data_IF_929977988807
#
_entry.id   IF_929977988807
#
_cell.length_a   1.000
_cell.length_b   1.000
_cell.length_c   1.000
_cell.angle_alpha   90.00
_cell.angle_beta   90.00
_cell.angle_gamma   90.00
#
_symmetry.space_group_name_H-M   'P 1'
#
loop_
_entity.id
_entity.type
_entity.pdbx_description
1 polymer ?
#
# COMPACT_ATOMS: atom_id res chain seq x y z
N UNK A 1 -18.52 15.16 -25.07
CA UNK A 1 -17.09 15.81 -24.24
C UNK A 1 -16.74 13.91 -23.95
N UNK A 2 -15.52 14.18 -24.37
CA UNK A 2 -14.81 12.73 -23.76
C UNK A 2 -15.11 12.84 -21.97
N UNK A 3 -16.02 12.02 -21.29
CA UNK A 3 -16.13 11.41 -19.91
C UNK A 3 -14.64 10.74 -20.02
N UNK A 4 -13.41 11.71 -19.21
CA UNK A 4 -12.07 10.83 -19.20
C UNK A 4 -12.75 9.97 -17.94
N UNK A 5 -12.55 8.49 -17.89
CA UNK A 5 -13.18 8.02 -16.74
C UNK A 5 -11.97 8.07 -15.83
N UNK A 6 -11.90 8.66 -14.64
CA UNK A 6 -10.59 9.16 -13.73
C UNK A 6 -10.16 7.47 -13.40
N UNK A 7 -11.28 6.27 -13.14
CA UNK A 7 -10.59 5.23 -12.89
C UNK A 7 -9.53 4.41 -14.09
N UNK A 8 -9.32 4.98 -15.25
CA UNK A 8 -8.30 4.41 -16.24
C UNK A 8 -6.91 5.04 -15.82
N UNK A 9 -7.06 6.38 -15.38
CA UNK A 9 -5.54 6.69 -15.25
C UNK A 9 -5.17 6.43 -13.45
N UNK A 10 -5.74 5.85 -12.50
CA UNK A 10 -5.26 5.24 -11.18
C UNK A 10 -4.54 3.62 -11.76
N UNK A 11 -3.84 3.68 -11.20
CA UNK A 11 -3.08 2.09 -11.00
C UNK A 11 -3.98 1.03 -10.94
N UNK A 12 -3.48 -0.31 -10.99
CA UNK A 12 -4.36 -1.31 -9.91
C UNK A 12 -3.50 -1.65 -8.54
N UNK A 13 -3.77 -2.06 -7.45
CA UNK A 13 -3.32 -2.30 -6.88
C UNK A 13 -2.85 -4.06 -6.75
N UNK A 14 -1.47 -3.64 -6.84
CA UNK A 14 -0.29 -5.02 -7.36
C UNK A 14 0.41 -5.57 -5.84
N UNK A 15 0.11 -4.44 -5.09
CA UNK A 15 0.73 -5.31 -3.93
C UNK A 15 1.10 -4.18 -2.50
N UNK A 16 2.14 -4.47 -2.16
CA UNK A 16 2.89 -3.81 -0.90
C UNK A 16 3.63 -2.61 -1.19
N UNK A 17 4.50 -2.87 -2.93
CA UNK A 17 4.98 -1.77 -3.42
C UNK A 17 4.47 -0.40 -3.98
N UNK A 18 3.00 -0.63 -4.42
CA UNK A 18 2.16 0.11 -4.59
C UNK A 18 1.43 1.21 -4.17
N UNK A 19 1.30 -0.13 -2.67
CA UNK A 19 0.09 0.40 -1.90
C UNK A 19 -0.39 2.06 -1.41
N UNK A 20 1.09 2.48 -0.72
CA UNK A 20 0.60 4.12 -0.31
C UNK A 20 0.62 4.86 -1.33
N UNK A 21 0.82 4.95 -2.74
CA UNK A 21 0.61 5.65 -4.05
C UNK A 21 -1.17 5.24 -4.60
N UNK A 22 -1.18 4.15 -4.54
CA UNK A 22 -2.53 3.32 -4.49
C UNK A 22 -3.46 4.14 -3.88
N UNK A 23 -3.37 3.91 -2.62
CA UNK A 23 -4.28 4.38 -1.41
C UNK A 23 -4.58 5.66 -1.54
N UNK A 24 -3.41 6.68 -1.21
CA UNK A 24 -3.83 7.76 -1.62
C UNK A 24 -4.98 8.64 -3.27
N UNK A 25 -4.57 8.00 -4.03
CA UNK A 25 -5.11 7.92 -5.47
C UNK A 25 -6.08 7.04 -4.98
N UNK A 26 -6.71 6.25 -4.72
CA UNK A 26 -8.00 5.99 -4.62
C UNK A 26 -8.57 6.58 -3.57
N UNK A 27 -8.30 7.27 -2.46
CA UNK A 27 -9.08 8.20 -1.67
C UNK A 27 -9.67 8.94 -2.41
N UNK A 28 -8.47 9.31 -2.98
CA UNK A 28 -8.46 11.11 -3.35
C UNK A 28 -9.88 11.02 -4.92
N UNK A 29 -9.83 9.73 -4.97
CA UNK A 29 -11.22 9.50 -6.47
C UNK A 29 -12.56 9.31 -5.25
N UNK A 30 -12.41 8.47 -4.71
CA UNK A 30 -13.69 8.54 -3.60
C UNK A 30 -14.01 9.72 -3.25
N UNK A 31 -13.35 10.84 -2.46
CA UNK A 31 -13.48 11.91 -2.21
C UNK A 31 -14.30 12.24 -3.44
N UNK A 32 -14.09 12.56 -4.50
CA UNK A 32 -13.93 13.14 -5.75
C UNK A 32 -15.75 13.08 -6.05
N UNK A 33 -16.19 11.31 -5.77
CA UNK A 33 -17.55 11.15 -6.21
C UNK A 33 -17.95 10.67 -5.14
N UNK A 34 -18.03 11.57 -3.99
CA UNK A 34 -18.96 12.00 -2.67
C UNK A 34 -19.33 10.50 -2.02
N UNK A 35 -17.96 9.17 -2.36
CA UNK A 35 -18.19 7.73 -1.84
C UNK A 35 -17.40 7.29 -0.41
N UNK A 36 -16.45 8.38 0.10
CA UNK A 36 -15.65 8.00 0.77
C UNK A 36 -16.24 8.35 2.09
N UNK A 37 -17.50 9.22 2.32
CA UNK A 37 -18.40 8.91 3.21
C UNK A 37 -18.59 7.63 4.16
N UNK A 38 -18.93 6.61 2.97
CA UNK A 38 -19.19 4.92 3.40
C UNK A 38 -17.95 4.41 4.21
N UNK A 39 -17.24 4.71 3.86
CA UNK A 39 -15.20 4.00 4.33
C UNK A 39 -15.47 4.89 5.85
N UNK A 40 -15.51 5.94 6.34
CA UNK A 40 -15.46 6.88 6.96
C UNK A 40 -16.43 6.71 8.05
N UNK A 41 -17.40 6.53 7.81
CA UNK A 41 -18.39 6.64 8.59
C UNK A 41 -18.50 6.07 9.88
N UNK A 42 -18.74 6.52 11.11
CA UNK A 42 -18.79 5.68 12.36
C UNK A 42 -20.27 4.36 12.57
N UNK A 43 -19.61 3.37 12.92
CA UNK A 43 -21.01 2.27 12.73
C UNK A 43 -22.45 2.19 12.76
N UNK A 44 -22.78 3.91 13.42
CA UNK A 44 -24.30 4.04 13.90
C UNK A 44 -24.92 4.88 13.26
N UNK A 45 -24.63 5.46 12.10
CA UNK A 45 -25.56 6.17 10.95
C UNK A 45 -25.80 5.58 9.21
N UNK A 46 -27.09 5.17 9.26
CA UNK A 46 -27.45 4.93 8.07
C UNK A 46 -26.87 5.04 6.62
N UNK A 47 -26.06 4.23 6.24
CA UNK A 47 -24.78 4.45 5.04
C UNK A 47 -26.12 4.18 3.92
N UNK A 48 -26.45 4.87 2.70
CA UNK A 48 -26.58 4.41 1.46
C UNK A 48 -26.17 2.79 0.67
N UNK A 49 -26.76 2.03 1.15
CA UNK A 49 -26.45 0.89 0.36
C UNK A 49 -26.05 1.12 -1.12
N UNK A 50 -26.74 1.85 -1.78
CA UNK A 50 -26.61 2.05 -3.32
C UNK A 50 -24.71 2.93 -3.41
N UNK A 51 -24.54 3.46 -2.49
CA UNK A 51 -23.02 4.40 -2.38
C UNK A 51 -21.92 3.60 -1.65
N UNK A 52 -22.79 2.64 -0.99
CA UNK A 52 -21.52 1.59 -0.44
C UNK A 52 -21.53 0.27 -1.59
N UNK A 53 -22.02 -0.19 -2.34
CA UNK A 53 -21.93 -0.93 -3.43
C UNK A 53 -21.37 0.03 -4.38
N UNK A 54 -21.70 0.95 -4.77
CA UNK A 54 -20.64 1.89 -5.83
C UNK A 54 -19.40 2.11 -5.40
N UNK A 55 -19.05 2.51 -4.08
CA UNK A 55 -17.59 2.16 -3.87
C UNK A 55 -16.82 1.07 -3.65
N UNK A 56 -17.51 0.07 -3.15
CA UNK A 56 -17.23 -1.12 -2.81
C UNK A 56 -16.67 -1.81 -4.43
N UNK A 57 -17.52 -1.59 -5.48
CA UNK A 57 -17.32 -2.08 -6.58
C UNK A 57 -16.09 -0.83 -7.46
N UNK A 58 -15.94 0.09 -6.90
CA UNK A 58 -15.01 0.90 -7.37
C UNK A 58 -13.74 0.87 -7.46
N UNK A 59 -13.45 0.30 -5.80
CA UNK A 59 -12.24 -0.52 -5.05
C UNK A 59 -11.95 -1.79 -5.76
N UNK A 60 -12.53 -2.72 -5.80
CA UNK A 60 -12.55 -3.84 -6.25
C UNK A 60 -11.88 -3.84 -7.81
N UNK A 61 -12.58 -2.77 -8.60
CA UNK A 61 -11.82 -2.76 -9.93
C UNK A 61 -10.41 -2.23 -10.12
N UNK A 62 -10.49 -1.48 -9.06
CA UNK A 62 -8.76 -1.15 -8.92
C UNK A 62 -7.60 -1.62 -8.07
N UNK A 63 -8.13 -3.15 -7.75
CA UNK A 63 -7.49 -4.25 -6.83
C UNK A 63 -7.03 -5.27 -8.35
N UNK A 64 -5.60 -5.63 -8.32
CA UNK A 64 -5.31 -7.02 -8.86
C UNK A 64 -6.01 -8.26 -8.30
N UNK A 65 -6.31 -9.32 -9.53
CA UNK A 65 -6.77 -10.18 -9.33
C UNK A 65 -6.22 -11.12 -8.00
N UNK A 66 -4.82 -11.15 -8.16
CA UNK A 66 -3.72 -11.95 -7.59
C UNK A 66 -4.55 -11.42 -5.85
N UNK A 67 -5.24 -10.24 -5.56
CA UNK A 67 -5.24 -9.92 -4.23
C UNK A 67 -6.88 -9.71 -3.43
N UNK A 68 -7.79 -10.61 -4.73
CA UNK A 68 -8.83 -10.91 -4.14
C UNK A 68 -8.74 -11.46 -2.86
N UNK A 69 -8.13 -12.72 -2.53
CA UNK A 69 -8.10 -13.43 -1.54
C UNK A 69 -7.99 -12.48 -0.41
N UNK A 70 -7.79 -11.11 -0.12
CA UNK A 70 -8.14 -10.37 1.28
C UNK A 70 -9.34 -9.90 1.17
N UNK A 71 -10.02 -9.78 0.55
CA UNK A 71 -11.51 -8.85 -0.25
C UNK A 71 -12.61 -9.53 -0.57
N UNK A 72 -12.43 -10.96 -0.99
CA UNK A 72 -13.31 -11.89 -1.71
C UNK A 72 -14.75 -12.08 -0.59
N UNK A 73 -14.53 -12.43 0.79
CA UNK A 73 -15.18 -12.33 1.84
C UNK A 73 -15.84 -10.87 2.48
N UNK A 74 -15.70 -9.24 1.92
CA UNK A 74 -16.40 -8.04 2.62
C UNK A 74 -17.40 -7.60 2.07
N UNK A 75 -18.28 -7.54 2.63
CA UNK A 75 -19.54 -7.22 2.66
C UNK A 75 -19.85 -5.91 1.97
N UNK A 76 -19.20 -4.89 3.28
CA UNK A 76 -18.99 -3.16 3.09
C UNK A 76 -17.91 -2.78 2.15
N UNK A 77 -17.71 -1.16 2.01
CA UNK A 77 -17.07 -0.73 0.93
C UNK A 77 -15.72 -0.58 2.35
N UNK A 78 -16.35 -0.32 3.30
CA UNK A 78 -15.45 -0.07 4.78
C UNK A 78 -14.60 -1.44 4.68
N UNK A 79 -14.99 -2.85 4.76
CA UNK A 79 -14.58 -4.25 5.37
C UNK A 79 -13.33 -4.05 4.07
N UNK A 80 -13.51 -4.07 2.70
CA UNK A 80 -12.56 -3.58 1.50
C UNK A 80 -11.36 -3.03 1.80
N UNK A 81 -11.61 -1.64 2.03
CA UNK A 81 -10.80 -1.02 3.04
C UNK A 81 -10.08 -1.35 4.11
N UNK A 82 -10.57 -1.92 4.77
CA UNK A 82 -9.48 -2.07 6.39
C UNK A 82 -8.92 -3.43 6.03
N UNK A 83 -9.65 -4.48 5.09
CA UNK A 83 -8.47 -5.32 4.75
C UNK A 83 -7.38 -5.38 4.01
N UNK A 84 -7.65 -4.31 2.70
CA UNK A 84 -6.34 -3.99 1.73
C UNK A 84 -5.35 -3.64 2.93
N UNK A 85 -5.96 -2.81 3.96
CA UNK A 85 -5.14 -1.68 5.22
C UNK A 85 -4.73 -2.47 5.73
N UNK A 86 -4.99 -3.45 6.58
CA UNK A 86 -4.63 -4.79 7.02
C UNK A 86 -3.28 -5.81 6.31
N UNK A 87 -3.30 -5.61 5.38
CA UNK A 87 -2.74 -6.40 4.44
C UNK A 87 -1.69 -5.90 4.18
N UNK A 88 -1.75 -4.59 3.79
CA UNK A 88 -0.49 -4.23 2.34
C UNK A 88 -0.04 -2.84 3.17
N UNK A 89 -0.11 -2.26 4.35
CA UNK A 89 -0.01 -1.17 5.34
C UNK A 89 0.95 -1.63 6.49
N UNK A 90 1.73 -2.16 5.97
CA UNK A 90 3.12 -2.40 6.87
C UNK A 90 3.66 -0.75 7.34
N UNK A 91 3.04 -0.21 8.47
CA UNK A 91 3.65 0.69 8.68
C UNK A 91 4.94 1.23 9.34
N UNK A 92 5.53 1.35 8.20
CA UNK A 92 6.89 1.95 8.30
C UNK A 92 7.96 0.65 8.93
N UNK A 93 7.52 -0.05 9.36
CA UNK A 93 8.55 -1.12 10.16
C UNK A 93 9.44 -2.04 8.93
N UNK A 94 8.99 -2.38 8.52
CA UNK A 94 9.51 -3.37 6.46
C UNK A 94 10.76 -2.12 6.03
N UNK A 95 10.20 -0.78 6.50
CA UNK A 95 11.22 0.46 5.72
C UNK A 95 11.93 0.85 7.12
N UNK A 96 11.99 0.98 8.54
CA UNK A 96 13.06 0.86 9.22
C UNK A 96 13.50 -0.26 9.05
N UNK A 97 13.51 -1.51 8.92
CA UNK A 97 14.18 -2.58 9.19
C UNK A 97 15.08 -2.80 7.83
N UNK A 98 14.23 -2.31 6.46
CA UNK A 98 15.64 -2.05 5.65
C UNK A 98 16.29 -1.06 5.86
N UNK A 99 16.17 0.24 6.36
CA UNK A 99 16.90 1.13 6.43
C UNK A 99 18.06 0.76 7.59
N UNK A 100 17.83 0.12 8.78
CA UNK A 100 18.42 -0.97 9.78
C UNK A 100 19.70 -1.39 9.12
N UNK A 101 19.00 -2.06 8.14
CA UNK A 101 20.23 -3.41 7.72
C UNK A 101 21.13 -2.88 6.69
N UNK A 102 20.68 -1.75 5.91
CA UNK A 102 21.43 -0.65 5.14
C UNK A 102 22.53 -0.17 5.81
N UNK A 103 21.96 0.36 7.46
CA UNK A 103 23.03 0.94 7.48
C UNK A 103 24.01 0.30 8.45
N UNK A 104 23.21 -1.04 8.91
CA UNK A 104 24.41 -2.12 9.30
C UNK A 104 25.24 -2.39 8.26
N UNK A 105 25.36 -3.05 7.35
CA UNK A 105 26.18 -3.14 6.00
C UNK A 105 26.55 -1.88 5.66
N UNK A 106 26.45 -0.64 5.45
CA UNK A 106 27.35 0.51 5.19
C UNK A 106 28.21 0.59 6.40
N UNK A 107 27.76 0.97 7.64
CA UNK A 107 28.82 1.61 8.26
C UNK A 107 29.23 0.55 9.53
N UNK A 108 29.07 -0.92 9.69
CA UNK A 108 29.88 -1.85 10.62
C UNK A 108 30.45 -2.72 9.50
N UNK A 109 29.87 -3.42 8.60
CA UNK A 109 30.29 -4.36 8.03
C UNK A 109 31.35 -4.06 6.41
N UNK A 110 30.68 -3.24 5.84
CA UNK A 110 32.13 -2.75 4.83
C UNK A 110 33.19 -1.89 5.30
N UNK A 111 33.50 -1.46 6.33
CA UNK A 111 34.84 -0.91 7.09
C UNK A 111 35.38 -1.83 7.72
N UNK A 112 34.55 -2.64 8.37
CA UNK A 112 35.53 -3.98 8.89
C UNK A 112 36.07 -5.31 7.57
N UNK A 113 35.48 -5.36 6.47
CA UNK A 113 36.42 -6.24 5.48
C UNK A 113 37.02 -5.36 4.67
N UNK A 114 37.01 -3.89 4.54
CA UNK A 114 37.86 -2.84 3.70
C UNK A 114 39.59 -3.13 4.56
N UNK A 115 39.13 -2.57 6.43
CA UNK A 115 40.62 -3.12 6.72
C UNK A 115 41.16 -4.14 6.99
N UNK A 116 40.70 -5.16 6.98
CA UNK A 116 41.08 -6.88 7.25
C UNK A 116 41.48 -6.77 5.97
N UNK A 117 41.07 -6.70 4.81
CA UNK A 117 41.83 -6.58 3.04
C UNK A 117 43.08 -5.57 3.23
N UNK A 118 42.79 -5.02 3.72
CA UNK A 118 44.27 -3.69 3.77
C UNK A 118 45.45 -4.48 4.93
N UNK A 119 45.05 -5.39 5.88
CA UNK A 119 45.81 -5.50 6.64
C UNK A 119 46.63 -6.77 5.85
N UNK A 120 45.98 -7.85 5.50
CA UNK A 120 46.17 -9.08 5.14
C UNK A 120 47.15 -8.80 3.70
N UNK A 121 47.00 -7.73 3.02
CA UNK A 121 47.96 -7.18 1.80
C UNK A 121 49.24 -6.38 2.20
N UNK A 122 49.53 -5.83 3.44
CA UNK A 122 50.57 -5.72 4.03
C UNK A 122 51.13 -6.52 4.67
N UNK A 123 51.09 -7.79 5.44
CA UNK A 123 51.07 -9.13 5.84
C UNK A 123 51.95 -9.99 4.69
N UNK A 124 51.63 -9.65 3.42
CA UNK A 124 52.03 -10.94 2.05
C UNK A 124 52.58 -9.85 1.80
N UNK A 125 53.35 -8.95 1.80
CA UNK A 125 54.85 -8.00 0.86
C UNK A 125 56.23 -7.97 1.97
#
# INVERSE_FOLDING_TARGET
MASSNPLALIEKLTGRENYNTWRFAVKTYLQHEELWECIENPKDEPIDKKKDMKAKSKIILLVDSINYVHIQEAETAKEVWDNLSRAFDDSGLTRRVGLLRDLYYYTLWLPKYRRIREQDNVYSA
#
